data_IF_351234465082
#
_entry.id   IF_351234465082
#
_cell.length_a   1.000
_cell.length_b   1.000
_cell.length_c   1.000
_cell.angle_alpha   90.00
_cell.angle_beta   90.00
_cell.angle_gamma   90.00
#
_symmetry.space_group_name_H-M   'P 1'
#
loop_
_entity.id
_entity.type
_entity.pdbx_description
1 polymer ?
#
# COMPACT_ATOMS: atom_id res chain seq x y z
N UNK A 1 22.61 -8.03 14.77
CA UNK A 1 21.43 -6.66 14.75
C UNK A 1 22.64 -5.18 14.75
N UNK A 2 22.14 -4.21 13.78
CA UNK A 2 23.55 -3.13 13.69
C UNK A 2 22.73 -1.89 14.38
N UNK A 3 24.14 -1.36 14.56
CA UNK A 3 23.77 -0.19 15.56
C UNK A 3 24.84 1.02 15.07
N UNK A 4 23.56 2.05 15.12
CA UNK A 4 24.10 3.23 14.48
C UNK A 4 25.26 3.80 15.26
N UNK A 5 26.55 4.05 14.77
CA UNK A 5 27.61 4.58 15.15
C UNK A 5 27.31 6.14 16.13
N UNK A 6 26.62 7.06 15.33
CA UNK A 6 26.48 7.98 15.87
C UNK A 6 25.45 8.39 17.25
N UNK A 7 24.44 7.30 17.05
CA UNK A 7 23.14 7.15 18.02
C UNK A 7 23.57 6.22 19.10
N UNK A 8 24.38 5.62 18.97
CA UNK A 8 24.52 3.77 19.91
C UNK A 8 23.43 3.14 20.17
N UNK A 9 22.25 3.45 19.26
CA UNK A 9 21.35 2.95 19.62
C UNK A 9 21.12 2.00 18.03
N UNK A 10 19.92 0.60 17.90
CA UNK A 10 19.84 -0.32 17.04
C UNK A 10 19.25 0.58 15.84
N UNK A 11 19.42 0.35 14.82
CA UNK A 11 19.18 0.95 13.48
C UNK A 11 17.67 1.37 13.44
N UNK A 12 16.78 0.45 13.71
CA UNK A 12 15.49 0.37 13.64
C UNK A 12 14.92 1.35 15.25
N UNK A 13 15.34 1.37 15.81
CA UNK A 13 15.22 2.30 17.42
C UNK A 13 15.54 3.79 16.87
N UNK A 14 16.49 4.15 15.72
CA UNK A 14 16.97 5.19 15.32
C UNK A 14 15.48 6.23 14.81
N UNK A 15 15.39 7.11 15.26
CA UNK A 15 13.77 8.51 15.17
C UNK A 15 14.54 8.44 13.73
N UNK A 16 15.17 9.08 13.00
CA UNK A 16 15.36 9.21 11.89
C UNK A 16 15.90 8.28 10.61
N UNK A 17 15.15 7.00 10.83
CA UNK A 17 14.87 5.76 10.08
C UNK A 17 13.47 5.48 10.06
N UNK A 18 13.00 4.73 8.75
CA UNK A 18 11.59 4.23 8.30
C UNK A 18 11.69 2.81 8.31
N UNK A 19 10.59 2.13 9.11
CA UNK A 19 10.56 1.06 8.43
C UNK A 19 9.74 0.56 7.12
N UNK A 20 10.33 -0.20 6.45
CA UNK A 20 9.64 -0.85 5.15
C UNK A 20 9.10 -2.29 5.21
N UNK A 21 7.65 -1.98 4.67
CA UNK A 21 7.05 -3.28 4.66
C UNK A 21 6.84 -3.87 3.02
N UNK A 22 6.75 -5.03 2.44
CA UNK A 22 6.80 -5.32 0.93
C UNK A 22 6.04 -6.44 1.04
N UNK A 23 4.70 -6.97 0.34
CA UNK A 23 3.92 -8.05 0.19
C UNK A 23 4.14 -7.83 -1.72
N UNK A 24 4.56 -9.33 -1.92
CA UNK A 24 4.76 -9.72 -3.45
C UNK A 24 3.51 -10.76 -3.40
N UNK A 25 3.49 -11.05 -4.58
CA UNK A 25 2.67 -12.09 -5.26
C UNK A 25 3.56 -13.41 -5.59
N UNK A 26 2.61 -14.39 -5.73
CA UNK A 26 3.47 -15.72 -6.15
C UNK A 26 4.48 -15.77 -6.85
N UNK A 27 4.68 -14.74 -7.69
CA UNK A 27 6.07 -14.27 -9.11
C UNK A 27 6.79 -13.62 -8.46
N UNK A 28 6.89 -13.39 -7.30
CA UNK A 28 7.79 -12.48 -6.92
C UNK A 28 7.99 -10.42 -7.14
N UNK A 29 6.46 -10.06 -7.71
CA UNK A 29 6.06 -9.23 -8.13
C UNK A 29 5.59 -8.63 -7.10
N UNK A 30 6.58 -7.10 -6.63
CA UNK A 30 5.90 -5.94 -5.54
C UNK A 30 4.13 -5.73 -6.03
N UNK A 31 3.45 -6.15 -5.51
CA UNK A 31 2.12 -5.51 -5.17
C UNK A 31 1.56 -4.30 -3.85
N UNK A 32 2.56 -4.78 -3.03
CA UNK A 32 2.28 -3.70 -1.83
C UNK A 32 3.77 -2.69 -1.34
N UNK A 33 3.74 -1.31 -1.23
CA UNK A 33 5.05 -0.92 -1.05
C UNK A 33 4.92 0.08 0.27
N UNK A 34 5.25 -0.24 1.60
CA UNK A 34 4.69 0.80 2.73
C UNK A 34 6.15 1.02 3.43
N UNK A 35 6.00 2.56 3.48
CA UNK A 35 7.47 2.70 4.26
C UNK A 35 6.56 3.71 5.63
N UNK A 36 6.74 3.82 6.80
CA UNK A 36 6.79 3.92 8.20
C UNK A 36 7.87 4.75 8.75
N UNK A 37 7.46 6.15 9.47
CA UNK A 37 8.45 6.80 10.05
C UNK A 37 8.82 6.03 11.50
N UNK A 38 9.86 5.98 11.78
CA UNK A 38 10.46 6.17 13.37
C UNK A 38 10.25 7.14 14.28
N UNK A 39 9.48 8.08 13.91
CA UNK A 39 9.98 9.48 14.37
C UNK A 39 9.44 9.50 15.17
N UNK A 40 9.90 9.77 16.72
CA UNK A 40 8.97 10.12 18.35
C UNK A 40 7.68 11.18 17.86
N UNK A 41 6.79 10.96 17.09
CA UNK A 41 5.98 11.92 17.04
C UNK A 41 4.91 11.45 17.48
N UNK A 42 3.55 12.03 17.94
CA UNK A 42 2.16 11.31 18.65
C UNK A 42 2.08 10.46 17.49
N UNK A 43 1.97 10.68 16.31
CA UNK A 43 0.72 10.07 14.63
C UNK A 43 2.01 9.73 13.74
N UNK A 44 3.28 9.38 14.42
CA UNK A 44 4.35 8.78 13.07
C UNK A 44 3.76 8.49 11.43
N UNK A 45 3.76 9.16 10.53
CA UNK A 45 3.10 8.65 9.16
C UNK A 45 4.10 7.40 8.94
N UNK A 46 3.01 6.94 8.10
CA UNK A 46 2.74 5.47 7.08
C UNK A 46 2.94 5.90 5.72
N UNK A 47 3.27 6.41 4.46
CA UNK A 47 2.83 5.83 2.89
C UNK A 47 3.13 4.41 2.71
N UNK A 48 1.86 4.50 1.67
CA UNK A 48 1.13 2.67 1.49
C UNK A 48 0.84 2.95 -0.33
N UNK A 49 1.54 2.57 -0.74
CA UNK A 49 1.27 2.03 -2.51
C UNK A 49 1.00 1.29 -2.80
N UNK A 50 0.09 0.33 -3.86
CA UNK A 50 -0.23 -0.64 -4.15
C UNK A 50 -0.96 -0.34 -5.24
N UNK A 51 -0.66 -1.50 -5.98
CA UNK A 51 -1.77 -1.82 -7.25
C UNK A 51 -3.06 -2.36 -7.36
N UNK A 52 -3.92 -1.58 -8.40
CA UNK A 52 -5.50 -2.45 -8.30
C UNK A 52 -5.15 -3.51 -9.22
N UNK A 53 -5.91 -4.50 -8.61
CA UNK A 53 -5.83 -6.30 -9.55
C UNK A 53 -6.63 -6.26 -10.41
N UNK A 54 -6.95 -5.21 -11.24
CA UNK A 54 -7.78 -5.43 -12.16
C UNK A 54 -7.28 -4.72 -13.74
N UNK A 55 -7.87 -4.81 -14.35
CA UNK A 55 -7.59 -3.97 -16.08
C UNK A 55 -7.10 -2.84 -16.05
N UNK A 56 -7.79 -2.14 -14.85
CA UNK A 56 -7.16 -0.51 -14.50
C UNK A 56 -6.06 -0.67 -14.51
N UNK A 57 -5.08 -0.24 -15.08
CA UNK A 57 -3.73 0.39 -14.62
C UNK A 57 -3.22 1.26 -14.00
N UNK A 58 -3.62 1.39 -12.62
CA UNK A 58 -3.51 2.25 -11.70
C UNK A 58 -3.00 1.50 -10.55
N UNK A 59 -2.02 2.86 -9.76
CA UNK A 59 -1.94 2.43 -8.54
C UNK A 59 -2.47 3.91 -7.36
N UNK A 60 -2.44 3.32 -5.97
CA UNK A 60 -3.30 3.68 -5.10
C UNK A 60 -2.16 4.40 -4.09
N UNK A 61 -2.20 5.33 -3.52
CA UNK A 61 -1.60 6.24 -2.57
C UNK A 61 -2.21 6.42 -1.35
N UNK A 62 -2.21 5.87 -0.24
CA UNK A 62 -2.31 6.17 1.30
C UNK A 62 -1.51 6.85 2.31
N UNK A 63 -1.73 7.69 2.74
CA UNK A 63 -1.06 8.36 4.24
C UNK A 63 -1.90 8.10 5.28
N UNK A 64 -1.22 7.78 6.59
CA UNK A 64 -2.01 7.48 7.33
C UNK A 64 -1.31 6.94 8.70
N UNK A 65 -1.67 6.56 10.16
CA UNK A 65 -0.89 6.67 10.95
C UNK A 65 -0.49 5.05 11.17
N UNK A 66 0.82 5.31 11.22
CA UNK A 66 1.90 3.99 11.66
C UNK A 66 0.81 3.01 13.14
N UNK A 67 0.34 3.44 13.96
CA UNK A 67 -0.22 2.66 14.91
C UNK A 67 -1.47 1.76 14.20
N UNK A 68 -2.32 2.11 13.05
CA UNK A 68 -3.45 1.47 12.67
C UNK A 68 -2.28 0.40 11.69
N UNK A 69 -1.31 0.25 11.10
CA UNK A 69 -0.53 -0.54 10.18
C UNK A 69 -0.86 -1.91 10.40
N UNK A 70 -1.23 -2.34 11.04
CA UNK A 70 -1.88 -3.79 11.71
C UNK A 70 -3.49 -3.99 10.43
N UNK A 71 -3.86 -2.94 10.60
CA UNK A 71 -5.20 -2.87 9.21
C UNK A 71 -4.92 -2.76 7.79
N UNK A 72 -3.49 -2.89 7.49
CA UNK A 72 -2.99 -2.56 5.97
C UNK A 72 -3.83 -3.27 4.97
N UNK A 73 -4.36 -4.20 5.09
CA UNK A 73 -4.97 -5.32 4.33
C UNK A 73 -6.17 -4.62 4.21
N UNK A 74 -6.74 -4.72 4.87
CA UNK A 74 -8.51 -3.70 5.18
C UNK A 74 -8.39 -2.55 3.90
N UNK A 75 -7.04 -1.99 4.32
CA UNK A 75 -7.21 -0.27 3.07
C UNK A 75 -7.57 -0.90 2.09
N UNK A 76 -6.42 -1.65 1.33
CA UNK A 76 -6.40 -2.21 0.40
C UNK A 76 -7.82 -2.79 -0.44
N UNK A 77 -8.07 -3.89 0.34
CA UNK A 77 -9.72 -4.30 0.23
C UNK A 77 -10.68 -3.18 -0.07
N UNK A 78 -10.91 -2.53 1.35
CA UNK A 78 -12.04 -1.41 0.96
C UNK A 78 -11.76 -0.47 -0.14
N UNK A 79 -10.57 0.07 -0.36
CA UNK A 79 -10.13 0.82 -1.41
C UNK A 79 -10.06 0.20 -3.00
N UNK A 80 -10.43 -0.81 -2.89
CA UNK A 80 -10.31 -1.99 -4.41
C UNK A 80 -11.77 -1.90 -4.56
N UNK A 81 -12.45 -2.24 -3.59
CA UNK A 81 -14.13 -2.01 -3.84
C UNK A 81 -14.91 -1.12 -3.73
N UNK A 82 -14.45 0.26 -3.43
CA UNK A 82 -14.85 1.64 -3.61
C UNK A 82 -14.14 1.97 -5.26
N UNK A 83 -13.43 1.61 -5.36
CA UNK A 83 -12.68 2.26 -6.90
C UNK A 83 -13.35 1.50 -7.84
N UNK A 84 -13.97 0.22 -7.43
CA UNK A 84 -14.29 -0.95 -8.68
C UNK A 84 -16.11 -0.48 -8.23
N UNK A 85 -16.80 0.34 -7.60
CA UNK A 85 -18.13 0.90 -7.90
C UNK A 85 -18.02 1.97 -8.94
N UNK A 86 -16.90 2.81 -9.10
CA UNK A 86 -16.90 3.51 -10.18
C UNK A 86 -16.99 2.91 -11.63
N UNK A 87 -16.40 1.77 -12.05
CA UNK A 87 -16.70 1.21 -13.34
C UNK A 87 -17.29 1.47 -13.97
N UNK A 88 -17.69 1.58 -15.09
CA UNK A 88 -18.27 1.33 -16.12
C UNK A 88 -18.17 0.30 -17.11
N UNK A 89 -18.94 -0.81 -17.30
CA UNK A 89 -19.20 -1.86 -18.01
C UNK A 89 -19.29 -1.21 -19.24
N UNK A 90 -18.37 -1.31 -20.47
CA UNK A 90 -18.81 -1.05 -21.77
C UNK A 90 -19.50 -1.56 -22.78
N UNK A 91 -20.76 -0.84 -22.76
CA UNK A 91 -21.66 -1.81 -23.16
C UNK A 91 -21.39 -2.04 -24.53
N UNK A 92 -20.82 -1.88 -25.33
CA UNK A 92 -19.92 -2.71 -26.60
C UNK A 92 -20.25 -4.08 -26.93
N UNK A 93 -20.69 -5.04 -25.84
CA UNK A 93 -20.31 -6.64 -26.76
C UNK A 93 -21.79 -7.62 -25.96
N UNK A 94 -22.85 -6.49 -26.08
CA UNK A 94 -24.16 -7.52 -26.35
C UNK A 94 -25.38 -6.53 -27.40
N UNK A 95 -24.36 -6.70 -28.42
CA UNK A 95 -25.30 -6.57 -30.06
C UNK A 95 -24.84 -6.68 -30.83
N UNK A 96 -24.83 -8.01 -31.35
CA UNK A 96 -24.71 -8.29 -32.77
C UNK A 96 -24.99 -10.38 -32.65
N UNK A 97 -26.42 -9.89 -32.84
CA UNK A 97 -26.68 -11.11 -33.52
C UNK A 97 -28.05 -10.94 -34.56
N UNK A 98 -27.63 -10.51 -35.30
CA UNK A 98 -29.01 -10.33 -36.47
C UNK A 98 -28.75 -11.50 -37.67
N UNK A 99 -30.05 -12.52 -37.67
CA UNK A 99 -29.89 -12.91 -38.65
C UNK A 99 -29.38 -14.32 -39.11
#
# INVERSE_FOLDING_TARGET
MEINPKTGKIWREDADTDDVFVRRDEKGKVQTFIRCSNAKVARPPCTHHFHLPNDMKAWVYLSYNRHILAEWQKYEENTIKLVNSFRVDDAVSKGENHD
#
